data_IF_369528497338
#
_entry.id   IF_369528497338
#
_cell.length_a   1.000
_cell.length_b   1.000
_cell.length_c   1.000
_cell.angle_alpha   90.00
_cell.angle_beta   90.00
_cell.angle_gamma   90.00
#
_symmetry.space_group_name_H-M   'P 1'
#
loop_
_entity.id
_entity.type
_entity.pdbx_description
1 polymer ?
#
# COMPACT_ATOMS: atom_id res chain seq x y z
N UNK A 1 -26.85 -1.78 -10.47
CA UNK A 1 -25.69 -2.42 -9.53
C UNK A 1 -25.73 -3.25 -8.67
N UNK A 2 -26.08 -4.68 -9.52
CA UNK A 2 -26.35 -5.74 -8.15
C UNK A 2 -25.37 -6.81 -7.71
N UNK A 3 -24.03 -6.43 -8.08
CA UNK A 3 -22.98 -7.01 -7.65
C UNK A 3 -21.60 -6.35 -7.28
N UNK A 4 -20.87 -6.63 -6.18
CA UNK A 4 -20.02 -6.09 -6.10
C UNK A 4 -18.62 -6.47 -5.95
N UNK A 5 -17.43 -6.10 -6.18
CA UNK A 5 -16.24 -7.42 -6.09
C UNK A 5 -15.20 -6.22 -5.03
N UNK A 6 -14.96 -7.80 -4.03
CA UNK A 6 -14.34 -6.83 -2.95
C UNK A 6 -13.15 -7.63 -2.94
N UNK A 7 -11.71 -7.22 -3.00
CA UNK A 7 -10.13 -7.75 -2.80
C UNK A 7 -9.78 -6.86 -1.66
N UNK A 8 -8.90 -7.83 -0.62
CA UNK A 8 -8.44 -7.04 0.36
C UNK A 8 -7.10 -7.64 0.30
N UNK A 9 -6.31 -6.43 0.18
CA UNK A 9 -4.63 -6.82 0.19
C UNK A 9 -4.30 -6.37 1.71
N UNK A 10 -4.20 -7.48 2.38
CA UNK A 10 -4.04 -7.49 3.69
C UNK A 10 -2.18 -7.31 3.76
N UNK A 11 -1.76 -6.45 4.67
CA UNK A 11 -0.63 -5.84 5.15
C UNK A 11 -0.04 -4.54 3.77
N UNK A 12 -0.41 -4.58 3.09
CA UNK A 12 -0.33 -3.21 1.67
C UNK A 12 -0.87 -2.17 2.12
N UNK A 13 0.35 -1.30 3.19
CA UNK A 13 -0.40 0.02 3.16
C UNK A 13 0.54 0.63 2.02
N UNK A 14 0.19 2.28 2.06
CA UNK A 14 0.84 2.86 0.79
C UNK A 14 1.18 4.26 2.13
N UNK A 15 1.48 4.18 3.03
CA UNK A 15 2.12 5.51 3.98
C UNK A 15 1.51 5.25 5.62
N UNK A 16 1.97 6.13 6.18
CA UNK A 16 1.76 5.98 7.27
C UNK A 16 0.22 6.73 8.01
N UNK A 17 -0.46 6.63 9.28
CA UNK A 17 -1.47 7.39 9.46
C UNK A 17 -1.02 9.03 10.11
N UNK A 18 -1.72 9.91 10.38
CA UNK A 18 -1.23 11.04 11.26
C UNK A 18 -0.96 10.37 11.99
N UNK A 19 -1.62 9.60 13.07
CA UNK A 19 -1.17 9.07 14.63
C UNK A 19 -0.43 7.16 14.48
N UNK A 20 0.36 7.56 13.46
CA UNK A 20 1.48 6.56 13.99
C UNK A 20 2.76 7.05 14.77
N UNK A 21 2.85 8.11 15.71
CA UNK A 21 3.47 8.14 16.53
C UNK A 21 3.41 7.50 17.75
N UNK A 22 1.86 7.28 17.91
CA UNK A 22 0.78 6.79 18.93
C UNK A 22 1.34 4.95 19.12
N UNK A 23 1.97 4.73 17.89
CA UNK A 23 2.06 3.19 17.59
C UNK A 23 3.23 2.77 17.50
N UNK A 24 4.26 3.65 17.58
CA UNK A 24 5.83 3.68 16.85
C UNK A 24 5.72 3.36 15.55
N UNK A 25 5.35 3.86 14.61
CA UNK A 25 5.09 3.15 12.96
C UNK A 25 5.39 4.38 12.47
N UNK A 26 6.01 5.61 12.84
CA UNK A 26 5.98 7.01 12.57
C UNK A 26 7.28 6.44 11.12
N UNK A 27 7.00 7.35 10.19
CA UNK A 27 8.00 7.07 8.72
C UNK A 27 7.59 5.58 7.88
N UNK A 28 6.77 4.79 8.20
CA UNK A 28 6.06 3.69 7.89
C UNK A 28 5.45 3.65 6.64
N UNK A 29 6.16 2.84 5.73
CA UNK A 29 5.47 3.21 3.95
C UNK A 29 5.31 1.82 3.39
N UNK A 30 4.75 0.82 3.20
CA UNK A 30 5.20 -0.62 3.04
C UNK A 30 5.63 -0.98 1.63
N UNK A 31 4.20 -0.06 0.69
CA UNK A 31 4.88 -0.30 -0.55
C UNK A 31 6.25 0.56 -1.40
N UNK A 32 5.83 1.61 -1.35
CA UNK A 32 7.03 2.73 -1.51
C UNK A 32 9.04 1.92 -1.00
N UNK A 33 8.39 1.41 0.12
CA UNK A 33 9.86 0.46 1.43
C UNK A 33 9.98 -0.41 0.43
N UNK A 34 8.94 -1.66 0.09
CA UNK A 34 9.56 -2.37 -0.93
C UNK A 34 9.80 -2.05 -2.39
N UNK A 35 8.95 -1.03 -2.98
CA UNK A 35 9.43 -1.12 -3.81
C UNK A 35 11.28 -0.12 -4.40
N UNK A 36 11.63 0.36 -2.59
CA UNK A 36 13.10 0.70 -3.23
C UNK A 36 13.79 -0.14 -2.59
N UNK A 37 13.43 -1.57 -1.70
CA UNK A 37 14.04 -2.39 -1.60
C UNK A 37 14.61 -3.61 -2.78
N UNK A 38 13.81 -3.54 -3.53
CA UNK A 38 13.81 -4.61 -4.68
C UNK A 38 14.09 -3.95 -5.79
N UNK A 39 14.30 -2.12 -6.11
CA UNK A 39 14.60 -2.27 -7.14
C UNK A 39 13.54 -1.77 -7.95
N UNK A 40 12.17 -1.51 -7.68
CA UNK A 40 11.09 -0.96 -8.48
C UNK A 40 9.87 -1.99 -8.17
N UNK A 41 9.13 -1.98 -8.43
CA UNK A 41 7.68 -2.68 -8.30
C UNK A 41 6.76 -2.36 -9.67
N UNK A 42 6.40 -3.50 -10.49
CA UNK A 42 5.99 -3.73 -11.99
C UNK A 42 5.09 -4.26 -11.50
N UNK A 43 3.90 -3.48 -11.66
CA UNK A 43 2.32 -3.28 -11.56
C UNK A 43 1.18 -2.66 -12.66
N UNK A 44 1.73 -3.13 -13.51
CA UNK A 44 0.86 -2.75 -14.33
C UNK A 44 -0.32 -2.27 -14.38
N UNK A 45 -0.98 -3.54 -13.99
CA UNK A 45 -2.67 -3.57 -13.49
C UNK A 45 -3.23 -2.48 -12.60
N UNK A 46 -2.46 -2.42 -11.58
CA UNK A 46 -2.84 -1.76 -10.27
C UNK A 46 -2.56 -0.42 -10.91
N UNK A 47 -1.48 0.21 -11.63
CA UNK A 47 -1.18 1.59 -11.59
C UNK A 47 -2.17 1.78 -13.21
N UNK A 48 -2.65 0.80 -13.61
CA UNK A 48 -3.79 1.32 -14.66
C UNK A 48 -5.17 1.42 -13.90
N UNK A 49 -4.96 1.23 -12.71
CA UNK A 49 -6.45 1.19 -12.35
C UNK A 49 -6.85 2.71 -11.00
N UNK A 50 -5.44 3.18 -10.59
CA UNK A 50 -4.49 4.86 -10.56
C UNK A 50 -4.21 4.27 -8.70
#
# INVERSE_FOLDING_TARGET
>A
MNNFIIIILDGVGIGELPDSHLYQDEGSNTLVNTALAVGGLNLPNLQALG
#
